data_IF_091520736332
#
_entry.id   IF_091520736332
#
_cell.length_a   1.000
_cell.length_b   1.000
_cell.length_c   1.000
_cell.angle_alpha   90.00
_cell.angle_beta   90.00
_cell.angle_gamma   90.00
#
_symmetry.space_group_name_H-M   'P 1'
#
loop_
_entity.id
_entity.type
_entity.pdbx_description
1 polymer ?
#
# COMPACT_ATOMS: atom_id res chain seq x y z
N UNK A 1 -8.54 4.27 -2.92
CA UNK A 1 -8.19 3.74 -2.02
C UNK A 1 -6.79 3.27 -2.65
N UNK A 2 -5.17 3.21 -2.12
CA UNK A 2 -3.90 3.06 -2.71
C UNK A 2 -3.73 1.46 -3.55
N UNK A 3 -3.92 0.58 -2.66
CA UNK A 3 -3.81 -0.97 -2.85
C UNK A 3 -4.75 -0.99 -4.59
N UNK A 4 -6.07 -0.49 -4.67
CA UNK A 4 -6.97 -0.57 -5.86
C UNK A 4 -6.45 0.44 -6.98
N UNK A 5 -5.29 1.12 -6.73
CA UNK A 5 -4.68 1.89 -7.47
C UNK A 5 -4.04 1.65 -8.11
N UNK A 6 -3.16 1.01 -7.48
CA UNK A 6 -1.48 0.38 -7.83
C UNK A 6 -1.83 -1.31 -8.33
N UNK A 7 -2.94 -1.91 -7.92
CA UNK A 7 -3.44 -2.85 -8.43
C UNK A 7 -4.02 -2.55 -10.13
N UNK A 8 -5.29 -1.80 -10.34
CA UNK A 8 -5.00 -1.57 -11.26
C UNK A 8 -4.34 -0.80 -12.48
N UNK A 9 -3.64 -0.57 -12.11
CA UNK A 9 -2.08 -0.43 -12.55
C UNK A 9 -1.28 -1.09 -13.23
N UNK A 10 -1.06 -1.83 -12.60
CA UNK A 10 -0.36 -3.47 -12.71
C UNK A 10 -1.73 -4.13 -13.66
N UNK A 11 -2.37 -3.89 -14.17
CA UNK A 11 -3.76 -4.86 -14.64
C UNK A 11 -4.06 -6.28 -14.20
N UNK A 12 -4.06 -6.07 -12.79
CA UNK A 12 -4.65 -6.99 -11.99
C UNK A 12 -5.74 -7.17 -11.96
N UNK A 13 -6.18 -8.26 -11.87
CA UNK A 13 -7.89 -8.77 -11.08
C UNK A 13 -7.74 -8.40 -9.36
N UNK A 14 -8.66 -8.62 -8.75
CA UNK A 14 -9.25 -9.30 -7.40
C UNK A 14 -8.52 -10.16 -6.92
N UNK A 15 -8.85 -11.32 -8.22
CA UNK A 15 -8.74 -12.87 -7.89
C UNK A 15 -6.88 -13.01 -8.19
N UNK A 16 -6.12 -12.16 -8.50
CA UNK A 16 -5.05 -12.79 -8.69
C UNK A 16 -4.60 -12.02 -7.50
N UNK A 17 -4.60 -11.88 -6.72
CA UNK A 17 -4.08 -11.62 -5.26
C UNK A 17 -4.83 -13.02 -4.14
N UNK A 18 -4.90 -13.79 -4.45
CA UNK A 18 -5.63 -14.69 -3.65
C UNK A 18 -4.98 -15.51 -2.89
N UNK A 19 -3.71 -15.73 -3.64
CA UNK A 19 -2.58 -16.29 -2.62
C UNK A 19 -2.41 -15.51 -1.39
N UNK A 20 -2.66 -14.48 -1.20
CA UNK A 20 -2.08 -13.68 -0.36
C UNK A 20 -3.16 -13.90 0.67
N UNK A 21 -4.65 -13.38 0.47
CA UNK A 21 -6.00 -13.46 1.12
C UNK A 21 -6.94 -13.61 0.22
N UNK A 22 -8.11 -14.23 0.59
CA UNK A 22 -9.41 -14.44 -0.29
C UNK A 22 -9.81 -12.90 -1.26
N UNK A 23 -10.32 -13.07 -1.90
CA UNK A 23 -10.89 -12.13 -3.30
C UNK A 23 -12.44 -11.51 -2.41
N UNK A 24 -12.95 -12.04 -1.41
CA UNK A 24 -13.67 -11.07 -0.37
C UNK A 24 -13.25 -10.01 0.28
N UNK A 25 -12.01 -10.59 0.99
CA UNK A 25 -10.85 -9.48 1.72
C UNK A 25 -10.12 -8.43 1.34
N UNK A 26 -9.66 -8.63 -0.15
CA UNK A 26 -9.63 -7.82 -0.89
C UNK A 26 -10.25 -6.54 -1.41
N UNK A 27 -11.73 -7.01 -1.72
CA UNK A 27 -12.52 -6.13 -1.88
C UNK A 27 -12.59 -5.35 -0.30
N UNK A 28 -12.62 -5.97 0.74
CA UNK A 28 -12.95 -5.18 1.87
C UNK A 28 -11.62 -4.49 2.04
N UNK A 29 -10.34 -4.74 1.88
CA UNK A 29 -9.22 -3.90 2.04
C UNK A 29 -9.76 -2.63 1.09
N UNK A 30 -9.96 -2.70 -0.35
CA UNK A 30 -10.11 -2.06 -1.42
C UNK A 30 -11.09 -1.13 -0.86
N UNK A 31 -12.15 -1.28 -0.07
CA UNK A 31 -12.91 -0.52 0.56
C UNK A 31 -12.78 0.40 1.65
N UNK A 32 -11.75 0.17 2.33
CA UNK A 32 -11.30 0.13 3.74
C UNK A 32 -12.16 -0.01 4.48
N UNK A 33 -12.91 -1.44 4.67
CA UNK A 33 -13.76 -1.98 5.94
C UNK A 33 -12.16 -2.91 6.77
N UNK A 34 -11.56 -3.13 6.45
CA UNK A 34 -10.28 -3.51 7.01
C UNK A 34 -8.93 -2.81 6.93
N UNK A 35 -8.02 -3.17 7.58
CA UNK A 35 -6.66 -3.07 8.09
C UNK A 35 -5.80 -3.83 7.78
N UNK A 36 -4.73 -4.27 6.66
CA UNK A 36 -4.17 -5.43 6.32
C UNK A 36 -2.79 -5.38 7.44
N UNK A 37 -2.35 -6.54 7.85
CA UNK A 37 -1.30 -6.83 8.34
C UNK A 37 0.23 -6.11 7.89
N UNK A 38 1.37 -6.29 8.03
CA UNK A 38 2.32 -5.80 7.37
C UNK A 38 2.87 -6.96 6.93
N UNK A 39 3.14 -8.03 7.15
CA UNK A 39 2.87 -9.11 6.39
C UNK A 39 2.17 -9.53 5.13
N UNK A 40 0.69 -8.65 5.37
CA UNK A 40 0.01 -8.96 3.91
C UNK A 40 0.13 -8.21 3.17
N UNK A 41 0.60 -6.64 3.59
CA UNK A 41 1.25 -5.44 2.63
C UNK A 41 2.55 -5.68 2.15
N UNK A 42 3.09 -6.63 2.58
CA UNK A 42 4.50 -7.19 1.55
C UNK A 42 3.80 -7.93 1.01
N UNK A 43 3.18 -9.31 1.16
CA UNK A 43 3.05 -10.28 0.16
C UNK A 43 1.95 -9.69 -0.97
N UNK A 44 1.27 -8.45 -0.77
CA UNK A 44 0.38 -8.06 -1.32
C UNK A 44 1.49 -7.45 -2.52
N UNK A 45 2.46 -6.58 -1.83
CA UNK A 45 3.40 -5.86 -3.10
C UNK A 45 4.30 -6.73 -3.82
N UNK A 46 4.43 -7.98 -3.17
CA UNK A 46 5.23 -8.80 -3.93
C UNK A 46 4.79 -9.01 -5.18
N UNK A 47 3.18 -9.79 -4.71
CA UNK A 47 2.36 -10.19 -5.86
C UNK A 47 1.82 -8.95 -7.41
N UNK A 48 2.10 -8.05 -6.56
CA UNK A 48 1.79 -6.95 -7.98
C UNK A 48 3.05 -5.71 -8.78
N UNK A 49 4.65 -7.23 -7.83
CA UNK A 49 5.53 -6.57 -8.33
C UNK A 49 5.87 -5.09 -8.01
N UNK A 50 5.68 -4.40 -6.79
CA UNK A 50 5.86 -3.11 -6.41
C UNK A 50 6.81 -3.72 -4.91
N UNK A 51 7.39 -2.51 -4.62
CA UNK A 51 8.19 -2.41 -3.21
C UNK A 51 6.71 -2.09 -2.11
N UNK A 52 7.03 -2.99 -0.72
CA UNK A 52 5.90 -2.43 0.02
C UNK A 52 5.81 -0.99 0.66
N UNK A 53 6.61 -0.30 0.32
CA UNK A 53 7.12 1.43 1.20
C UNK A 53 6.50 1.84 -0.03
N UNK A 54 6.32 1.17 -1.44
CA UNK A 54 5.88 2.34 -2.60
C UNK A 54 3.80 1.96 -2.17
N UNK A 55 3.52 0.58 -1.82
CA UNK A 55 2.07 0.46 -1.24
C UNK A 55 2.06 2.08 0.09
N UNK A 56 2.84 1.58 0.90
CA UNK A 56 2.67 2.76 2.00
C UNK A 56 2.59 4.11 1.43
N UNK A 57 3.31 4.48 0.56
CA UNK A 57 4.07 5.72 0.23
C UNK A 57 2.47 6.11 -0.46
N UNK A 58 2.23 5.57 -1.41
CA UNK A 58 0.52 6.17 -1.96
C UNK A 58 -0.20 5.85 -1.39
N UNK A 59 -0.83 5.24 -0.26
CA UNK A 59 -1.58 5.28 1.12
C UNK A 59 -1.39 6.44 1.64
N UNK A 60 -0.48 6.70 2.10
CA UNK A 60 0.05 8.12 2.93
C UNK A 60 -0.06 9.49 1.97
N UNK A 61 0.58 9.22 0.63
CA UNK A 61 -0.37 10.47 -0.07
C UNK A 61 -1.54 10.97 -0.27
N UNK A 62 -2.43 9.70 -0.18
CA UNK A 62 -4.18 10.12 -0.36
C UNK A 62 -4.20 10.64 0.60
N UNK A 63 -3.46 10.52 2.24
CA UNK A 63 -4.23 10.58 3.14
C UNK A 63 -3.59 12.51 3.45
N UNK A 64 -2.48 12.60 2.93
CA UNK A 64 -2.11 14.06 2.84
C UNK A 64 -1.75 14.61 1.41
N UNK A 65 -2.47 14.90 1.01
CA UNK A 65 -2.89 15.71 -0.13
C UNK A 65 -1.97 16.94 -0.13
N UNK A 66 -1.91 17.79 1.00
CA UNK A 66 -1.03 18.87 0.70
C UNK A 66 0.93 18.42 0.67
N UNK A 67 0.69 17.26 1.18
CA UNK A 67 2.09 17.00 0.53
C UNK A 67 2.49 16.10 -0.44
N UNK A 68 3.48 16.32 -1.30
CA UNK A 68 4.45 15.55 -2.29
C UNK A 68 4.52 14.29 -1.54
N UNK A 69 5.49 13.21 -2.24
CA UNK A 69 5.46 12.13 -1.77
C UNK A 69 7.35 12.18 -1.66
N UNK A 70 7.37 13.01 -2.14
CA UNK A 70 9.29 13.46 -1.78
C UNK A 70 9.28 14.26 -0.80
N UNK A 71 8.08 14.82 -0.05
CA UNK A 71 8.09 15.94 1.02
C UNK A 71 7.87 14.34 2.44
N UNK A 72 6.94 13.48 2.18
CA UNK A 72 6.24 12.59 2.95
C UNK A 72 7.95 11.57 3.14
N UNK A 73 8.12 11.21 2.21
CA UNK A 73 9.36 10.61 2.51
C UNK A 73 10.91 10.99 3.57
N UNK A 74 11.24 12.94 2.67
CA UNK A 74 11.67 13.27 3.80
C UNK A 74 11.41 13.60 5.09
N UNK A 75 10.39 13.30 5.44
CA UNK A 75 10.04 13.42 7.10
C UNK A 75 10.09 12.13 7.58
N UNK A 76 9.61 10.89 7.18
CA UNK A 76 10.10 9.73 7.22
C UNK A 76 11.77 9.23 7.78
N UNK A 77 12.56 9.75 6.42
CA UNK A 77 13.69 10.05 6.99
C UNK A 77 14.45 10.70 8.13
N UNK A 78 13.92 11.66 8.44
CA UNK A 78 14.27 12.69 9.55
C UNK A 78 13.90 12.27 10.65
N UNK A 79 12.93 11.51 11.19
CA UNK A 79 12.24 10.69 11.92
C UNK A 79 13.29 8.99 11.99
N UNK A 80 13.14 8.77 11.57
CA UNK A 80 14.36 7.68 11.76
C UNK A 80 15.63 7.99 11.62
N UNK A 81 16.16 9.22 11.78
CA UNK A 81 17.64 9.94 12.76
C UNK A 81 17.22 10.08 13.61
N UNK A 82 16.51 10.30 14.14
CA UNK A 82 15.86 10.72 15.67
C UNK A 82 15.56 9.73 16.63
N UNK A 83 15.49 8.62 15.91
CA UNK A 83 15.36 7.28 16.36
C UNK A 83 16.56 6.17 16.77
N UNK A 84 17.36 6.36 15.80
CA UNK A 84 18.93 5.91 15.70
C UNK A 84 19.63 6.63 16.63
#
# INVERSE_FOLDING_TARGET
MALKSIRKAKKMSQEDLQDVCSRVYISQLERGLKNPTLAMIEGLAEQMQVQPLTLMLKAYSLKHPHLSPEQLMQISIEELKQIE
#
